data_IF_599300920860
#
_entry.id   IF_599300920860
#
_cell.length_a   1.000
_cell.length_b   1.000
_cell.length_c   1.000
_cell.angle_alpha   90.00
_cell.angle_beta   90.00
_cell.angle_gamma   90.00
#
_symmetry.space_group_name_H-M   'P 1'
#
loop_
_entity.id
_entity.type
_entity.pdbx_description
1 polymer ?
#
# COMPACT_ATOMS: atom_id res chain seq x y z
N UNK A 1 -16.55 -17.63 35.82
CA UNK A 1 -16.85 -18.39 35.13
C UNK A 1 -16.54 -17.95 33.64
N UNK A 2 -16.89 -16.52 33.05
CA UNK A 2 -16.63 -15.88 31.88
C UNK A 2 -15.26 -15.71 31.66
N UNK A 3 -14.38 -15.66 32.73
CA UNK A 3 -12.99 -15.00 32.65
C UNK A 3 -11.87 -16.57 32.50
N UNK A 4 -12.72 -17.34 32.99
CA UNK A 4 -12.25 -18.88 32.55
C UNK A 4 -12.24 -19.74 31.61
N UNK A 5 -14.04 -19.35 31.36
CA UNK A 5 -14.09 -19.81 29.93
C UNK A 5 -13.06 -19.10 28.23
N UNK A 6 -12.93 -17.43 28.87
CA UNK A 6 -12.26 -16.87 27.62
C UNK A 6 -10.56 -17.38 27.83
N UNK A 7 -10.24 -17.51 29.14
CA UNK A 7 -9.43 -17.71 29.27
C UNK A 7 -8.30 -19.31 28.30
N UNK A 8 -9.56 -20.53 28.51
CA UNK A 8 -9.50 -22.20 28.18
C UNK A 8 -9.75 -21.73 26.36
N UNK A 9 -10.52 -20.69 26.16
CA UNK A 9 -10.23 -20.43 24.50
C UNK A 9 -9.24 -19.66 23.85
N UNK A 10 -9.07 -18.78 25.06
CA UNK A 10 -7.36 -18.53 24.56
C UNK A 10 -6.22 -19.43 24.39
N UNK A 11 -6.15 -20.08 25.74
CA UNK A 11 -5.28 -21.87 25.39
C UNK A 11 -5.20 -22.77 24.03
N UNK A 12 -6.85 -22.74 23.92
CA UNK A 12 -7.07 -23.90 23.67
C UNK A 12 -7.33 -23.55 21.75
N UNK A 13 -8.11 -22.71 21.51
CA UNK A 13 -8.56 -21.78 20.68
C UNK A 13 -10.03 -22.25 20.09
N UNK A 14 -10.63 -22.02 18.77
CA UNK A 14 -11.77 -22.95 18.14
C UNK A 14 -11.74 -23.76 17.37
N UNK A 15 -12.05 -25.28 17.78
CA UNK A 15 -12.01 -26.57 17.52
C UNK A 15 -11.80 -26.14 15.72
N UNK A 16 -10.70 -27.02 15.24
CA UNK A 16 -10.76 -27.31 14.17
C UNK A 16 -12.06 -27.43 13.58
N UNK A 17 -12.99 -26.82 12.61
CA UNK A 17 -14.38 -27.25 12.13
C UNK A 17 -15.42 -25.97 12.49
N UNK A 18 -14.88 -25.64 13.88
CA UNK A 18 -16.08 -24.37 13.82
C UNK A 18 -15.99 -23.22 13.57
N UNK A 19 -17.11 -22.74 12.84
CA UNK A 19 -17.08 -20.78 12.28
C UNK A 19 -16.44 -20.27 13.11
N UNK A 20 -15.67 -19.53 12.58
CA UNK A 20 -14.27 -18.43 13.51
C UNK A 20 -14.06 -17.27 12.31
N UNK A 21 -13.91 -16.50 13.15
CA UNK A 21 -13.29 -15.21 12.55
C UNK A 21 -11.96 -15.34 12.55
N UNK A 22 -10.99 -15.30 11.48
CA UNK A 22 -9.27 -14.75 11.89
C UNK A 22 -9.35 -13.28 11.60
N UNK A 23 -8.67 -12.50 12.38
CA UNK A 23 -8.72 -11.37 12.34
C UNK A 23 -7.29 -10.78 12.66
N UNK A 24 -6.68 -9.68 11.88
CA UNK A 24 -5.30 -9.19 11.80
C UNK A 24 -5.65 -7.82 11.89
N UNK A 25 -4.14 -7.11 12.25
CA UNK A 25 -4.33 -5.98 12.41
C UNK A 25 -4.66 -4.96 13.54
N UNK A 26 -4.38 -3.84 13.66
CA UNK A 26 -4.68 -3.17 15.17
C UNK A 26 -6.02 -3.09 15.03
N UNK A 27 -7.10 -3.22 14.32
CA UNK A 27 -8.71 -3.81 14.16
C UNK A 27 -8.68 -4.28 15.03
N UNK A 28 -7.86 -5.54 14.69
CA UNK A 28 -8.17 -6.95 15.69
C UNK A 28 -8.44 -6.73 17.24
N UNK A 29 -7.23 -5.57 17.72
CA UNK A 29 -7.61 -5.26 18.80
C UNK A 29 -8.70 -4.81 19.32
N UNK A 30 -8.89 -3.30 18.70
CA UNK A 30 -9.56 -2.70 19.23
C UNK A 30 -10.97 -2.80 19.06
N UNK A 31 -11.42 -3.85 17.85
CA UNK A 31 -12.90 -4.10 17.60
C UNK A 31 -13.39 -5.24 17.85
N UNK A 32 -12.33 -6.17 18.72
CA UNK A 32 -12.26 -7.68 19.66
C UNK A 32 -13.87 -7.88 19.98
N UNK A 33 -14.26 -6.89 20.79
CA UNK A 33 -15.75 -7.24 21.34
C UNK A 33 -16.87 -7.45 20.95
N UNK A 34 -16.62 -6.15 19.95
CA UNK A 34 -17.51 -5.60 18.83
C UNK A 34 -18.17 -7.17 18.42
N UNK A 35 -17.07 -7.58 17.51
CA UNK A 35 -16.76 -8.36 16.53
C UNK A 35 -17.27 -9.84 17.02
N UNK A 36 -16.90 -9.59 18.36
CA UNK A 36 -17.18 -11.24 19.12
C UNK A 36 -18.95 -11.43 19.45
N UNK A 37 -19.42 -9.69 20.36
CA UNK A 37 -20.92 -9.96 20.28
C UNK A 37 -22.09 -9.89 19.10
N UNK A 38 -21.65 -8.82 17.93
CA UNK A 38 -22.21 -8.86 16.67
C UNK A 38 -22.29 -10.58 16.04
N UNK A 39 -21.36 -11.28 16.03
CA UNK A 39 -21.53 -12.45 15.19
C UNK A 39 -22.02 -13.28 16.26
N UNK A 40 -21.57 -13.69 16.88
CA UNK A 40 -21.63 -14.94 18.08
C UNK A 40 -20.44 -16.10 17.31
N UNK A 41 -19.95 -15.50 17.47
CA UNK A 41 -18.26 -16.53 16.43
C UNK A 41 -16.92 -16.34 17.29
N UNK A 42 -16.74 -17.44 17.20
CA UNK A 42 -15.19 -16.93 17.69
C UNK A 42 -14.31 -16.30 17.16
N UNK A 43 -13.19 -15.17 17.62
CA UNK A 43 -12.35 -14.06 16.87
C UNK A 43 -11.19 -14.40 17.16
N UNK A 44 -10.32 -15.22 16.19
CA UNK A 44 -8.94 -15.61 16.54
C UNK A 44 -8.00 -13.98 16.03
N UNK A 45 -7.34 -13.81 16.66
CA UNK A 45 -6.54 -12.45 16.73
C UNK A 45 -5.08 -13.07 15.96
N UNK A 46 -4.94 -12.50 15.31
CA UNK A 46 -3.07 -12.86 14.47
C UNK A 46 -2.33 -11.97 14.40
N UNK A 47 -1.12 -12.25 14.40
CA UNK A 47 -0.14 -10.98 14.34
C UNK A 47 0.12 -10.17 13.22
N UNK A 48 0.27 -9.12 13.05
CA UNK A 48 0.25 -8.49 11.48
C UNK A 48 0.90 -8.47 10.77
N UNK A 49 2.05 -8.33 11.25
CA UNK A 49 3.24 -8.67 10.09
C UNK A 49 3.83 -9.53 9.83
N UNK A 50 3.25 -10.57 10.50
CA UNK A 50 3.46 -12.25 10.20
C UNK A 50 1.93 -12.62 8.79
N UNK A 51 0.96 -12.29 9.34
CA UNK A 51 0.19 -12.13 8.17
C UNK A 51 0.24 -11.44 6.95
N UNK A 52 1.03 -10.02 7.13
CA UNK A 52 1.18 -9.06 5.62
C UNK A 52 2.23 -10.30 4.91
N UNK A 53 3.27 -11.36 5.65
CA UNK A 53 4.14 -11.53 4.75
C UNK A 53 3.38 -12.97 4.30
N UNK A 54 2.85 -13.69 5.31
CA UNK A 54 2.40 -14.97 4.57
C UNK A 54 1.16 -14.68 3.25
N UNK A 55 0.91 -13.78 3.36
CA UNK A 55 -0.21 -13.01 2.38
C UNK A 55 0.65 -12.93 1.07
N UNK A 56 1.70 -12.00 1.34
CA UNK A 56 2.52 -11.56 0.28
C UNK A 56 3.73 -13.07 -0.50
N UNK A 57 4.10 -13.72 0.31
CA UNK A 57 4.48 -15.02 -0.17
C UNK A 57 3.34 -16.16 -1.48
N UNK A 58 2.58 -15.96 -0.57
CA UNK A 58 1.78 -16.49 -1.12
C UNK A 58 0.94 -15.64 -2.82
N UNK A 59 1.33 -14.67 -2.76
CA UNK A 59 0.94 -14.25 -3.65
C UNK A 59 1.94 -13.56 -4.99
N UNK A 60 3.50 -13.94 -4.60
CA UNK A 60 4.42 -13.97 -5.03
C UNK A 60 4.67 -15.55 -6.27
N UNK A 61 4.18 -16.63 -4.75
CA UNK A 61 5.00 -18.07 -5.45
C UNK A 61 3.37 -18.78 -6.35
N UNK A 62 2.24 -18.28 -5.94
CA UNK A 62 1.46 -19.44 -6.49
C UNK A 62 0.17 -18.08 -7.41
N UNK A 63 -0.32 -17.22 -7.41
CA UNK A 63 -1.06 -16.45 -8.09
C UNK A 63 0.17 -16.20 -9.64
N UNK A 64 -0.57 -16.50 -10.59
CA UNK A 64 -0.25 -16.12 -11.56
C UNK A 64 -0.61 -14.57 -12.23
N UNK A 65 0.11 -13.64 -12.48
CA UNK A 65 -0.29 -12.34 -12.81
C UNK A 65 -0.91 -11.62 -11.89
N UNK A 66 -0.40 -11.76 -10.71
CA UNK A 66 -0.71 -10.66 -9.45
C UNK A 66 0.77 -10.20 -8.79
N UNK A 67 2.12 -10.14 -9.15
CA UNK A 67 2.83 -9.28 -9.42
C UNK A 67 3.56 -8.76 -10.63
N UNK A 68 3.40 -7.28 -10.28
CA UNK A 68 4.00 -6.78 -11.78
C UNK A 68 4.94 -5.52 -11.26
N UNK A 69 5.88 -5.18 -12.22
CA UNK A 69 6.42 -3.68 -12.42
C UNK A 69 5.73 -2.78 -12.83
N UNK A 70 5.69 -1.65 -13.09
CA UNK A 70 5.14 -0.58 -13.73
C UNK A 70 5.87 0.95 -14.18
N UNK A 71 5.88 1.45 -14.67
CA UNK A 71 6.12 2.80 -14.94
C UNK A 71 5.65 3.81 -16.60
N UNK A 72 5.65 4.35 -16.41
CA UNK A 72 4.88 5.36 -17.56
C UNK A 72 5.39 4.98 -18.84
N UNK A 73 6.90 4.73 -19.24
CA UNK A 73 7.43 3.82 -20.53
C UNK A 73 7.23 2.43 -20.63
N UNK A 74 6.71 2.14 -19.66
CA UNK A 74 6.30 0.34 -19.80
C UNK A 74 5.26 -0.07 -19.14
N UNK A 75 4.48 -0.07 -19.22
CA UNK A 75 3.21 -0.10 -18.18
C UNK A 75 2.90 -1.31 -18.10
N UNK A 76 2.84 -2.11 -17.04
CA UNK A 76 2.45 -2.91 -16.07
C UNK A 76 3.20 -4.38 -16.53
N UNK A 77 4.16 -4.49 -16.16
CA UNK A 77 4.72 -5.86 -17.14
C UNK A 77 4.66 -7.16 -16.06
N UNK A 78 4.12 -8.01 -16.11
CA UNK A 78 3.86 -9.10 -15.28
C UNK A 78 4.97 -9.90 -14.69
N UNK A 79 5.22 -10.04 -13.33
CA UNK A 79 6.76 -10.98 -13.04
C UNK A 79 5.65 -12.70 -13.17
N UNK A 80 6.20 -13.76 -13.38
CA UNK A 80 5.91 -14.83 -13.00
C UNK A 80 5.84 -15.25 -11.80
N UNK A 81 5.53 -16.40 -11.19
CA UNK A 81 5.29 -17.14 -9.74
C UNK A 81 7.27 -17.60 -10.20
N UNK A 82 7.50 -17.26 -8.64
CA UNK A 82 8.96 -18.40 -8.20
C UNK A 82 8.86 -18.39 -7.06
N UNK A 83 9.74 -19.84 -6.79
CA UNK A 83 10.26 -19.97 -5.62
C UNK A 83 11.14 -19.19 -4.52
N UNK A 84 11.97 -18.52 -5.77
CA UNK A 84 13.38 -18.18 -4.75
C UNK A 84 12.62 -16.36 -4.56
N UNK A 85 12.41 -16.25 -3.66
CA UNK A 85 12.01 -14.77 -3.55
C UNK A 85 12.65 -13.92 -2.66
N UNK A 86 13.42 -14.56 -1.95
CA UNK A 86 14.12 -14.06 -0.41
C UNK A 86 15.64 -13.53 -1.23
N UNK A 87 16.38 -12.38 -0.52
CA UNK A 87 15.64 -11.64 0.34
C UNK A 87 14.92 -10.65 -0.30
N UNK A 88 13.60 -10.00 0.47
CA UNK A 88 13.27 -8.38 -0.10
C UNK A 88 12.72 -7.71 0.77
N UNK A 89 12.07 -6.48 0.43
CA UNK A 89 11.78 -5.21 1.49
C UNK A 89 10.41 -5.49 0.59
N UNK A 90 9.22 -5.44 2.46
CA UNK A 90 8.41 -5.23 2.07
C UNK A 90 7.84 -3.35 2.19
N UNK A 91 6.79 -2.79 1.61
CA UNK A 91 7.18 -1.56 1.70
C UNK A 91 5.57 -1.64 2.25
N UNK A 92 4.77 -1.83 3.09
CA UNK A 92 2.97 -1.81 3.30
C UNK A 92 2.96 -0.31 3.93
N UNK A 93 2.48 0.59 3.16
CA UNK A 93 1.45 2.00 2.52
C UNK A 93 -0.02 1.81 3.28
N UNK A 94 0.19 2.00 4.62
CA UNK A 94 -1.58 1.93 5.19
C UNK A 94 -1.60 3.51 5.93
N UNK A 95 -2.29 3.86 6.55
CA UNK A 95 -2.05 5.09 7.76
C UNK A 95 -0.93 5.48 7.75
N UNK A 96 -0.04 4.59 8.39
CA UNK A 96 1.61 5.25 8.04
C UNK A 96 2.26 4.43 7.07
N UNK A 97 3.69 3.69 7.35
CA UNK A 97 4.43 2.83 6.44
C UNK A 97 5.42 2.05 7.57
N UNK A 98 5.71 1.05 6.89
CA UNK A 98 6.20 -0.03 7.80
C UNK A 98 7.32 -1.03 6.73
N UNK A 99 8.07 -1.00 7.20
CA UNK A 99 9.06 -1.24 6.38
C UNK A 99 9.50 -2.93 6.59
N UNK A 100 9.34 -3.79 6.49
CA UNK A 100 10.04 -5.36 6.36
C UNK A 100 10.91 -5.77 5.41
N UNK A 101 12.25 -6.16 6.18
CA UNK A 101 13.22 -7.07 5.72
C UNK A 101 12.48 -8.25 5.82
N UNK A 102 12.64 -9.34 4.65
CA UNK A 102 11.93 -10.75 4.60
C UNK A 102 13.03 -11.67 4.42
N UNK A 103 14.02 -12.33 4.89
CA UNK A 103 15.06 -13.07 4.49
C UNK A 103 14.41 -14.42 4.35
N UNK A 104 13.52 -14.89 4.61
CA UNK A 104 13.80 -16.40 4.45
C UNK A 104 11.39 -16.77 4.93
N UNK A 105 10.96 -17.93 4.64
CA UNK A 105 9.89 -18.04 5.22
C UNK A 105 9.33 -17.97 6.79
N UNK A 106 8.57 -16.94 6.91
CA UNK A 106 8.86 -16.82 8.48
C UNK A 106 9.75 -15.70 9.24
N UNK A 107 10.60 -15.44 8.53
CA UNK A 107 11.69 -14.83 9.14
C UNK A 107 11.69 -13.73 8.69
N UNK A 108 11.43 -12.46 9.16
CA UNK A 108 11.31 -10.89 9.18
C UNK A 108 11.69 -10.22 10.42
N UNK A 109 12.11 -8.83 9.67
CA UNK A 109 12.61 -7.64 10.83
C UNK A 109 11.82 -6.57 10.60
N UNK A 110 10.81 -5.82 10.70
CA UNK A 110 10.81 -4.15 10.70
C UNK A 110 12.23 -3.51 11.10
N UNK A 111 12.49 -3.10 10.04
CA UNK A 111 13.53 -2.30 9.57
C UNK A 111 13.12 -0.64 9.87
N UNK A 112 12.19 -0.11 9.14
CA UNK A 112 12.08 1.20 9.45
C UNK A 112 10.38 1.50 9.04
N UNK A 113 9.80 2.85 9.19
CA UNK A 113 8.59 2.87 8.42
C UNK A 113 8.62 4.59 8.72
N UNK A 114 7.53 5.17 8.47
CA UNK A 114 7.63 6.40 7.99
C UNK A 114 6.06 6.66 8.88
N UNK A 115 5.60 8.04 9.64
CA UNK A 115 4.43 7.93 9.90
C UNK A 115 3.83 9.05 8.90
N UNK A 116 4.48 9.75 7.67
CA UNK A 116 3.97 10.31 6.64
C UNK A 116 3.06 9.08 5.59
N UNK A 117 2.97 7.87 6.12
CA UNK A 117 1.72 7.43 5.13
C UNK A 117 0.36 8.33 4.11
N UNK A 118 -0.69 6.85 3.71
CA UNK A 118 -1.75 7.72 3.24
C UNK A 118 -2.88 8.44 4.34
N UNK A 119 -2.63 7.94 6.05
CA UNK A 119 -3.11 8.68 7.03
C UNK A 119 -3.21 10.19 6.45
N UNK A 120 -1.46 10.22 6.54
CA UNK A 120 -1.36 12.22 6.22
C UNK A 120 -1.46 12.82 4.86
N UNK A 121 -1.37 11.96 3.59
CA UNK A 121 -2.05 12.41 2.85
C UNK A 121 -3.62 13.10 2.67
N UNK A 122 -4.30 11.69 3.46
CA UNK A 122 -5.50 11.93 3.16
C UNK A 122 -5.81 13.45 4.34
N UNK A 123 -5.34 13.14 5.44
CA UNK A 123 -5.80 14.16 6.33
C UNK A 123 -5.19 15.47 6.38
N UNK A 124 -4.53 15.99 5.35
CA UNK A 124 -3.95 17.00 5.06
C UNK A 124 -4.76 17.64 3.48
N UNK A 125 -4.92 16.29 3.13
CA UNK A 125 -5.78 16.84 1.56
C UNK A 125 -7.21 17.30 2.12
N UNK A 126 -8.17 16.74 3.25
CA UNK A 126 -8.86 16.82 3.78
C UNK A 126 -9.47 18.64 4.23
N UNK A 127 -8.22 18.59 4.81
CA UNK A 127 -7.93 20.03 5.63
C UNK A 127 -8.03 21.45 4.16
N UNK A 128 -6.80 20.74 3.00
CA UNK A 128 -6.46 22.13 2.46
C UNK A 128 -7.34 21.70 1.13
N UNK A 129 -8.20 21.25 0.58
CA UNK A 129 -8.43 21.00 -0.90
C UNK A 129 -10.03 20.70 -0.26
N UNK A 130 -11.07 20.28 0.57
CA UNK A 130 -12.16 19.68 1.37
C UNK A 130 -12.64 18.46 0.47
N UNK A 131 -11.73 17.71 0.31
CA UNK A 131 -11.77 16.54 -0.54
C UNK A 131 -12.72 15.25 0.95
N UNK A 132 -13.25 14.75 1.07
CA UNK A 132 -14.15 14.12 1.80
C UNK A 132 -13.85 12.48 1.08
N UNK A 133 -13.35 11.72 0.02
CA UNK A 133 -13.06 10.96 -0.01
C UNK A 133 -11.22 10.38 -0.67
N UNK A 134 -10.93 9.58 -0.24
CA UNK A 134 -9.51 9.20 -1.12
C UNK A 134 -9.42 9.09 -2.58
N UNK A 135 -10.81 8.69 -2.99
CA UNK A 135 -10.58 8.37 -4.41
C UNK A 135 -11.21 9.68 -5.31
N UNK A 136 -11.33 10.63 -4.39
CA UNK A 136 -11.90 12.10 -5.04
C UNK A 136 -10.47 12.54 -5.07
N UNK A 137 -9.27 12.49 -3.92
CA UNK A 137 -8.38 13.21 -4.02
C UNK A 137 -6.81 12.63 -5.01
N UNK A 138 -7.04 11.40 -4.83
CA UNK A 138 -6.53 11.13 -6.40
C UNK A 138 -6.84 11.54 -7.19
N UNK A 139 -8.58 11.82 -7.88
CA UNK A 139 -8.68 11.88 -9.18
C UNK A 139 -8.44 13.44 -8.94
N UNK A 140 -8.69 14.03 -8.23
CA UNK A 140 -8.36 16.01 -8.21
C UNK A 140 -6.56 15.73 -8.40
N UNK A 141 -5.76 15.03 -8.06
CA UNK A 141 -4.20 15.19 -8.27
C UNK A 141 -4.05 14.41 -9.61
N UNK A 142 -4.38 13.90 -10.39
CA UNK A 142 -4.86 13.63 -11.88
C UNK A 142 -4.60 14.76 -12.80
N UNK A 143 -5.67 15.73 -12.16
CA UNK A 143 -5.81 16.66 -12.86
C UNK A 143 -4.68 18.28 -12.67
N UNK A 144 -4.07 17.99 -11.20
CA UNK A 144 -3.22 19.12 -10.95
C UNK A 144 -1.95 19.11 -11.77
N UNK A 145 -1.63 20.22 -11.71
CA UNK A 145 -0.14 20.42 -12.13
C UNK A 145 0.81 21.02 -10.41
N UNK A 146 1.89 20.03 -10.17
CA UNK A 146 2.33 20.22 -8.76
C UNK A 146 3.11 21.53 -9.04
N UNK A 147 3.47 22.42 -10.54
CA UNK A 147 4.77 22.98 -10.54
C UNK A 147 4.39 24.71 -10.39
N UNK A 148 2.87 24.81 -10.08
CA UNK A 148 2.32 25.59 -9.49
C UNK A 148 2.71 26.19 -7.80
N UNK A 149 2.76 25.26 -7.16
CA UNK A 149 2.92 24.80 -5.38
C UNK A 149 4.41 24.36 -5.25
N UNK A 150 5.17 23.13 -6.02
CA UNK A 150 6.38 23.22 -5.39
C UNK A 150 7.34 24.18 -6.50
N UNK A 151 8.56 23.50 -5.50
CA UNK A 151 9.76 24.91 -5.96
C UNK A 151 10.85 23.84 -6.88
N UNK A 152 10.74 23.74 -8.23
CA UNK A 152 11.79 22.88 -8.44
C UNK A 152 12.97 23.44 -8.71
N UNK A 153 14.27 22.88 -9.10
CA UNK A 153 15.16 22.77 -9.51
C UNK A 153 15.70 24.18 -10.56
N UNK A 154 14.91 24.20 -11.45
CA UNK A 154 14.91 25.20 -12.42
C UNK A 154 14.55 26.42 -12.18
N UNK A 155 13.46 26.42 -11.24
CA UNK A 155 13.15 27.95 -10.15
C UNK A 155 14.33 28.52 -9.71
N UNK A 156 15.20 27.30 -9.29
CA UNK A 156 16.54 28.26 -8.12
C UNK A 156 17.43 28.67 -9.03
N UNK A 157 17.70 27.50 -10.08
CA UNK A 157 19.60 27.59 -10.63
C UNK A 157 19.14 27.93 -12.03
N UNK A 158 17.91 27.96 -12.67
CA UNK A 158 17.51 28.52 -14.30
C UNK A 158 17.86 27.53 -15.01
N UNK A 159 17.92 26.15 -14.87
CA UNK A 159 18.30 25.24 -15.28
C UNK A 159 18.43 24.02 -14.78
N UNK A 160 19.25 22.53 -14.81
CA UNK A 160 19.60 21.53 -14.72
C UNK A 160 20.69 22.05 -13.65
N UNK A 161 21.15 21.45 -12.26
CA UNK A 161 22.09 21.13 -11.61
C UNK A 161 23.09 20.48 -11.82
N UNK A 162 23.67 20.18 -13.07
CA UNK A 162 24.38 19.59 -13.21
C UNK A 162 25.66 19.09 -12.71
N UNK A 163 26.19 19.66 -11.77
CA UNK A 163 26.96 19.06 -10.42
C UNK A 163 26.77 18.16 -9.88
N UNK A 164 25.43 17.87 -9.58
CA UNK A 164 24.73 16.53 -8.56
C UNK A 164 23.75 15.93 -9.53
N UNK A 165 23.66 16.13 -10.76
CA UNK A 165 22.65 15.14 -11.78
C UNK A 165 20.95 15.56 -11.83
N UNK A 166 21.25 16.65 -11.11
CA UNK A 166 19.17 16.89 -10.90
C UNK A 166 18.77 17.81 -12.00
N UNK A 167 17.91 17.40 -12.20
CA UNK A 167 17.03 18.18 -13.75
C UNK A 167 16.47 19.09 -12.98
N UNK A 168 15.83 20.24 -14.13
CA UNK A 168 15.49 21.91 -14.13
C UNK A 168 13.89 21.18 -12.98
N UNK A 169 13.27 20.14 -14.15
CA UNK A 169 12.32 19.38 -13.50
C UNK A 169 11.99 18.67 -11.94
N UNK A 170 13.32 18.50 -11.30
CA UNK A 170 13.27 18.02 -10.23
C UNK A 170 12.74 18.85 -9.05
N UNK A 171 11.36 18.40 -8.13
CA UNK A 171 11.45 18.92 -6.89
C UNK A 171 11.83 18.87 -6.19
N UNK A 172 12.38 20.45 -5.77
CA UNK A 172 13.60 20.87 -4.90
C UNK A 172 12.77 21.26 -3.43
N UNK A 173 11.82 21.76 -3.61
CA UNK A 173 10.80 21.75 -2.18
C UNK A 173 9.55 21.74 -2.24
N UNK A 174 8.73 20.69 -1.74
CA UNK A 174 7.62 20.57 -1.61
C UNK A 174 6.65 21.52 -1.30
N UNK A 175 5.86 22.03 -1.97
CA UNK A 175 4.70 23.47 -1.11
C UNK A 175 5.97 24.65 -1.50
N UNK A 176 7.24 24.49 -1.55
CA UNK A 176 7.95 26.27 -1.79
C UNK A 176 7.56 27.04 -2.24
N UNK A 177 6.69 27.28 -2.43
CA UNK A 177 6.15 28.42 -3.74
C UNK A 177 5.33 29.42 -2.95
N UNK A 178 4.30 28.90 -1.88
CA UNK A 178 3.78 29.21 -0.64
C UNK A 178 4.56 30.23 0.24
N UNK A 179 5.45 29.44 0.81
CA UNK A 179 6.25 30.42 1.77
C UNK A 179 7.07 31.73 0.93
N UNK A 180 7.28 31.80 -0.27
CA UNK A 180 7.85 32.96 -0.69
C UNK A 180 6.46 33.79 -1.36
N UNK A 181 5.70 33.66 -1.17
CA UNK A 181 4.35 34.68 -1.84
C UNK A 181 3.86 35.32 -0.22
N UNK A 182 4.10 34.55 0.89
CA UNK A 182 3.94 35.20 2.02
C UNK A 182 4.87 36.18 2.31
N UNK A 183 6.36 36.04 2.03
CA UNK A 183 7.88 36.85 2.95
C UNK A 183 7.44 38.30 1.56
N UNK A 184 7.12 38.08 0.73
CA UNK A 184 7.23 39.16 -0.39
C UNK A 184 6.26 39.89 0.12
N UNK A 185 5.30 39.90 0.68
CA UNK A 185 4.31 40.54 0.80
C UNK A 185 4.82 41.79 2.24
N UNK A 186 5.94 41.33 3.11
CA UNK A 186 6.43 42.22 4.22
C UNK A 186 7.44 42.79 4.05
N UNK A 187 7.71 43.48 2.29
CA UNK A 187 8.50 44.68 2.01
C UNK A 187 7.44 45.37 1.35
N UNK A 188 6.22 46.24 1.53
CA UNK A 188 5.59 47.65 1.15
C UNK A 188 5.15 47.59 -0.03
N UNK A 189 4.73 46.70 -0.69
CA UNK A 189 3.99 46.71 -1.62
C UNK A 189 2.68 46.47 -1.79
N UNK A 190 1.26 46.99 -2.22
CA UNK A 190 0.02 46.61 -1.74
C UNK A 190 -0.26 45.35 -1.93
N UNK A 191 -0.80 44.95 -0.99
CA UNK A 191 -1.59 43.23 -0.48
C UNK A 191 -2.22 43.80 -1.50
N UNK A 192 -2.50 42.96 -3.12
CA UNK A 192 -3.56 42.34 -3.81
C UNK A 192 -3.99 41.08 -3.51
N UNK A 193 -5.10 40.77 -2.71
CA UNK A 193 -5.64 39.25 -2.22
C UNK A 193 -5.69 38.53 -3.38
N UNK A 194 -5.03 37.64 -4.04
CA UNK A 194 -4.99 36.61 -5.03
C UNK A 194 -6.08 35.77 -4.66
N UNK A 195 -7.44 35.27 -5.09
CA UNK A 195 -8.06 34.67 -4.32
C UNK A 195 -7.47 33.31 -4.34
N UNK A 196 -7.24 32.68 -3.30
CA UNK A 196 -6.56 31.34 -3.18
C UNK A 196 -5.49 31.20 -4.40
N UNK A 197 -3.92 31.18 -3.71
CA UNK A 197 -2.88 31.15 -4.76
C UNK A 197 -2.88 29.70 -5.54
N UNK A 198 -3.33 28.42 -5.14
CA UNK A 198 -3.08 27.21 -5.20
C UNK A 198 -4.56 26.37 -5.60
N UNK A 199 -5.11 25.77 -6.61
CA UNK A 199 -6.17 24.98 -6.78
C UNK A 199 -6.22 23.20 -5.49
N UNK A 200 -7.15 22.99 -5.42
CA UNK A 200 -6.97 21.88 -4.54
C UNK A 200 -6.53 20.66 -5.76
N UNK A 201 -6.69 20.95 -6.81
CA UNK A 201 -6.01 19.62 -7.77
C UNK A 201 -4.50 20.12 -7.29
N UNK A 202 -3.91 20.97 -7.66
CA UNK A 202 -2.07 21.00 -7.81
C UNK A 202 -1.87 20.61 -6.15
N UNK A 203 -2.61 21.55 -5.08
CA UNK A 203 -2.16 20.91 -3.71
C UNK A 203 -2.23 19.21 -3.67
N UNK A 204 -3.30 19.09 -4.62
CA UNK A 204 -3.57 17.16 -4.18
C UNK A 204 -2.30 16.64 -5.00
N UNK A 205 -1.71 17.18 -6.64
CA UNK A 205 -0.81 16.83 -6.94
C UNK A 205 0.62 16.87 -6.09
N UNK A 206 0.68 17.84 -5.78
CA UNK A 206 2.19 18.66 -4.94
C UNK A 206 1.76 17.16 -3.37
N UNK A 207 1.03 17.12 -2.93
CA UNK A 207 1.18 16.25 -1.89
C UNK A 207 1.38 15.10 -1.96
N UNK A 208 0.65 14.52 -2.99
CA UNK A 208 0.73 13.03 -3.25
C UNK A 208 2.49 12.75 -4.01
N UNK A 209 3.23 13.94 -4.89
CA UNK A 209 4.70 13.36 -5.10
C UNK A 209 5.11 13.61 -3.95
N UNK A 210 4.69 14.97 -2.61
CA UNK A 210 5.63 14.96 -1.63
C UNK A 210 5.87 13.82 -1.02
N UNK A 211 4.46 13.35 -0.50
CA UNK A 211 4.41 11.36 0.17
C UNK A 211 5.42 10.39 -0.52
N UNK A 212 4.98 10.15 -2.03
CA UNK A 212 5.23 9.09 -2.81
C UNK A 212 6.94 9.03 -2.78
N UNK A 213 7.27 10.46 -3.48
CA UNK A 213 8.97 10.63 -2.93
C UNK A 213 9.59 10.00 -1.61
N UNK A 214 8.82 10.55 -0.94
CA UNK A 214 9.17 10.76 0.51
C UNK A 214 9.93 9.04 0.91
N UNK A 215 8.22 8.30 0.48
CA UNK A 215 7.83 6.55 0.38
C UNK A 215 9.51 6.47 -0.27
N UNK A 216 8.98 6.57 -1.39
CA UNK A 216 10.03 6.22 -1.80
C UNK A 216 11.72 5.91 -1.92
N UNK A 217 12.06 7.08 -1.43
CA UNK A 217 13.70 7.58 -0.55
C UNK A 217 13.78 6.65 0.19
N UNK A 218 13.15 6.70 1.11
CA UNK A 218 13.41 6.12 2.62
C UNK A 218 13.13 4.25 2.12
N UNK A 219 12.19 4.26 1.47
CA UNK A 219 12.15 2.61 1.00
C UNK A 219 13.43 2.13 0.20
N UNK A 220 14.35 3.16 -0.40
CA UNK A 220 15.49 3.08 -1.11
C UNK A 220 16.61 3.40 0.02
N UNK A 221 16.48 4.12 0.85
CA UNK A 221 17.79 4.11 2.13
C UNK A 221 17.47 2.58 2.67
N UNK A 222 16.30 1.96 3.45
CA UNK A 222 16.51 1.01 3.78
C UNK A 222 16.68 -0.10 3.03
N UNK A 223 16.71 -0.32 1.56
CA UNK A 223 16.88 -1.65 0.89
C UNK A 223 18.53 -1.24 0.47
N UNK A 224 19.33 -0.34 0.69
CA UNK A 224 20.50 0.15 0.60
C UNK A 224 21.10 -0.58 2.05
N UNK A 225 20.52 0.05 3.22
CA UNK A 225 21.40 -0.35 4.76
C UNK A 225 21.34 -1.70 4.34
N UNK A 226 20.24 -2.52 3.82
CA UNK A 226 20.06 -4.17 4.01
C UNK A 226 20.34 -4.90 2.84
N UNK A 227 21.17 -4.45 1.92
CA UNK A 227 21.63 -5.30 0.51
C UNK A 227 20.21 -5.63 -0.20
N UNK A 228 19.14 -5.06 -0.31
CA UNK A 228 18.00 -5.42 -0.78
C UNK A 228 18.04 -4.86 -2.31
N UNK A 229 17.42 -6.06 -3.12
CA UNK A 229 17.54 -5.57 -4.73
C UNK A 229 15.80 -5.46 -4.75
N UNK A 230 15.12 -6.55 -4.80
CA UNK A 230 13.89 -6.54 -4.32
C UNK A 230 12.66 -5.61 -3.92
N UNK A 231 11.97 -4.96 -4.06
CA UNK A 231 10.92 -3.92 -2.72
C UNK A 231 9.41 -3.99 -3.25
N UNK A 232 8.88 -4.73 -2.79
CA UNK A 232 7.40 -5.05 -2.77
C UNK A 232 6.80 -3.89 -2.15
N UNK A 233 6.04 -2.80 -2.62
CA UNK A 233 4.68 -1.98 -2.00
C UNK A 233 3.36 -2.59 -2.08
N UNK A 234 3.36 -2.52 -0.87
CA UNK A 234 1.69 -3.01 -0.46
C UNK A 234 0.88 -1.99 0.37
N UNK A 235 -0.47 -2.85 1.14
CA UNK A 235 -0.98 -1.64 1.53
C UNK A 235 -2.39 -0.87 0.43
N UNK A 236 -3.16 -0.18 0.84
CA UNK A 236 -4.32 0.22 0.64
C UNK A 236 -4.08 1.49 0.15
N UNK A 237 -2.57 2.48 0.13
CA UNK A 237 -3.00 3.35 -0.80
C UNK A 237 -2.07 3.91 -2.27
N UNK A 238 -1.88 2.63 -2.89
CA UNK A 238 -1.51 2.76 -4.38
C UNK A 238 -2.79 2.58 -5.17
N UNK A 239 -3.92 1.85 -4.48
CA UNK A 239 -5.11 1.19 -5.59
C UNK A 239 -4.98 1.58 -6.92
N UNK A 240 -4.21 0.75 -7.33
CA UNK A 240 -3.79 0.92 -8.39
C UNK A 240 -3.36 2.31 -9.25
N UNK A 241 -3.31 3.28 -8.76
CA UNK A 241 -3.33 4.90 -8.99
C UNK A 241 -1.79 4.81 -9.95
N UNK A 242 -1.81 5.14 -11.34
CA UNK A 242 -0.93 4.51 -12.14
C UNK A 242 0.60 5.80 -11.96
N UNK A 243 0.28 7.74 -10.97
CA UNK A 243 0.69 8.28 -11.04
C UNK A 243 1.70 7.65 -9.45
N UNK A 244 0.79 6.92 -8.60
CA UNK A 244 1.69 6.97 -7.42
C UNK A 244 2.30 5.65 -7.35
N UNK A 245 2.54 4.61 -8.69
CA UNK A 245 3.05 3.48 -8.80
C UNK A 245 4.68 3.78 -9.84
N UNK A 246 3.94 4.94 -10.89
CA UNK A 246 5.27 5.70 -11.29
C UNK A 246 6.11 6.37 -10.63
N UNK A 247 5.73 7.32 -9.29
CA UNK A 247 6.66 8.22 -9.00
C UNK A 247 7.63 6.98 -8.29
N UNK A 248 7.08 6.37 -7.24
CA UNK A 248 7.38 5.12 -6.48
C UNK A 248 8.77 4.41 -7.34
N UNK A 249 8.21 3.88 -8.06
CA UNK A 249 9.41 3.11 -9.48
C UNK A 249 10.57 4.11 -9.93
N UNK A 250 9.99 5.14 -10.32
CA UNK A 250 10.88 6.09 -10.46
C UNK A 250 11.78 6.38 -9.66
N UNK A 251 12.02 6.66 -8.46
CA UNK A 251 12.31 7.37 -7.02
C UNK A 251 13.42 5.74 -6.90
N UNK A 252 12.49 4.66 -7.14
CA UNK A 252 13.63 3.45 -6.77
C UNK A 252 14.67 3.76 -7.48
N UNK A 253 14.38 3.75 -8.43
CA UNK A 253 15.26 3.17 -9.96
C UNK A 253 16.22 4.33 -10.02
N UNK A 254 15.68 5.83 -9.89
CA UNK A 254 16.65 6.96 -9.93
C UNK A 254 17.72 6.96 -9.00
N UNK A 255 17.19 6.80 -7.66
CA UNK A 255 18.08 6.84 -6.65
C UNK A 255 18.96 5.64 -6.56
N UNK A 256 18.91 4.37 -6.98
CA UNK A 256 19.68 3.24 -7.17
C UNK A 256 20.31 3.11 -8.25
N UNK A 257 20.20 4.45 -8.86
CA UNK A 257 20.81 3.77 -10.87
C UNK A 257 20.02 2.41 -11.20
N UNK A 258 19.50 2.19 -11.30
CA UNK A 258 18.44 0.93 -11.74
C UNK A 258 18.99 -0.38 -11.03
N UNK A 259 19.99 -0.25 -10.21
CA UNK A 259 20.25 -1.62 -9.00
C UNK A 259 19.08 -2.29 -8.46
N UNK A 260 17.89 -1.75 -8.63
CA UNK A 260 16.85 -1.87 -7.06
C UNK A 260 15.77 -2.15 -8.15
N UNK A 261 14.75 -3.20 -7.44
CA UNK A 261 13.21 -2.87 -8.42
C UNK A 261 12.23 -2.56 -7.59
N UNK A 262 11.30 -1.79 -7.81
CA UNK A 262 9.81 -1.92 -7.41
C UNK A 262 8.68 -2.65 -7.92
N UNK A 263 8.17 -3.77 -7.13
CA UNK A 263 7.20 -4.56 -7.68
C UNK A 263 5.78 -3.80 -7.34
N UNK A 264 4.49 -4.07 -7.69
CA UNK A 264 3.28 -4.07 -7.49
C UNK A 264 2.42 -5.00 -7.29
N UNK A 265 1.26 -5.17 -6.16
CA UNK A 265 0.23 -6.53 -6.56
C UNK A 265 -0.93 -5.76 -6.90
N UNK A 266 -1.44 -7.04 -7.36
CA UNK A 266 -3.20 -6.78 -8.25
C UNK A 266 -3.98 -6.19 -6.61
N UNK A 267 -3.78 -7.31 -5.95
CA UNK A 267 -4.18 -7.44 -4.31
C UNK A 267 -3.25 -6.57 -3.48
N UNK A 268 -2.87 -5.78 -3.43
CA UNK A 268 -1.83 -4.93 -2.37
C UNK A 268 -2.39 -4.90 -1.00
N UNK A 269 -3.83 -4.42 -1.59
CA UNK A 269 -4.23 -4.15 -0.37
C UNK A 269 -5.01 -5.44 1.00
N UNK A 270 -4.87 -6.31 0.17
CA UNK A 270 -5.51 -7.60 0.96
C UNK A 270 -4.27 -8.51 1.62
N UNK A 271 -3.00 -8.61 1.65
CA UNK A 271 -1.84 -9.12 2.22
C UNK A 271 -2.15 -9.50 3.79
N UNK A 272 -2.46 -9.16 4.75
CA UNK A 272 -2.76 -9.21 5.58
C UNK A 272 -4.23 -10.13 6.09
N UNK A 273 -5.35 -10.20 5.02
CA UNK A 273 -6.50 -10.94 4.84
C UNK A 273 -6.45 -12.09 5.11
N UNK A 274 -5.56 -12.45 3.59
CA UNK A 274 -4.92 -13.70 2.97
C UNK A 274 -4.10 -14.18 3.82
N UNK A 275 -3.11 -13.79 4.63
CA UNK A 275 -2.33 -14.42 5.87
C UNK A 275 -3.30 -14.79 6.34
N UNK A 276 -4.18 -14.31 7.39
CA UNK A 276 -4.95 -14.74 8.39
C UNK A 276 -5.84 -15.76 8.19
N UNK A 277 -6.16 -16.16 6.88
CA UNK A 277 -6.92 -16.99 6.05
C UNK A 277 -6.21 -18.36 6.14
N UNK A 278 -4.96 -18.24 5.35
CA UNK A 278 -3.71 -18.75 4.82
C UNK A 278 -3.30 -19.46 6.61
N UNK A 279 -3.35 -18.72 7.75
CA UNK A 279 -2.69 -19.48 8.87
C UNK A 279 -4.25 -20.64 9.09
N UNK A 280 -4.81 -20.29 9.21
CA UNK A 280 -6.08 -21.33 9.25
C UNK A 280 -5.80 -22.42 9.34
N UNK A 281 -5.50 -22.82 7.90
CA UNK A 281 -5.19 -23.41 7.11
C UNK A 281 -6.85 -24.50 6.18
N UNK A 282 -7.33 -23.72 5.66
CA UNK A 282 -8.33 -24.35 4.99
C UNK A 282 -8.69 -25.35 4.79
N UNK A 283 -9.58 -26.72 5.15
CA UNK A 283 -9.69 -28.28 4.54
C UNK A 283 -8.75 -28.33 3.24
N UNK A 284 -9.49 -27.13 2.33
CA UNK A 284 -9.53 -27.80 0.69
C UNK A 284 -8.33 -26.81 0.43
N UNK A 285 -7.60 -26.68 1.14
CA UNK A 285 -6.02 -25.62 1.09
C UNK A 285 -5.15 -26.38 -0.60
N UNK A 286 -5.00 -25.44 -1.54
CA UNK A 286 -4.08 -25.69 -2.50
C UNK A 286 -4.93 -26.07 -3.99
N UNK A 287 -4.46 -26.11 -5.39
CA UNK A 287 -5.16 -26.34 -6.16
C UNK A 287 -5.55 -27.53 -6.63
N UNK A 288 -5.54 -28.42 -6.08
CA UNK A 288 -6.55 -29.71 -6.31
C UNK A 288 -7.88 -29.73 -5.33
N UNK A 289 -7.89 -29.12 -4.38
CA UNK A 289 -9.16 -29.04 -3.90
C UNK A 289 -10.10 -28.01 -4.24
N UNK A 290 -9.52 -26.94 -4.81
CA UNK A 290 -10.40 -26.10 -5.39
C UNK A 290 -11.56 -25.87 -6.99
N UNK A 291 -11.24 -27.30 -7.35
CA UNK A 291 -12.05 -27.34 -8.66
C UNK A 291 -12.77 -28.90 -8.53
N UNK A 292 -12.84 -29.59 -7.65
CA UNK A 292 -13.42 -30.79 -6.96
C UNK A 292 -14.91 -30.65 -6.89
N UNK A 293 -15.43 -29.52 -5.58
CA UNK A 293 -16.66 -28.88 -5.74
C UNK A 293 -17.04 -28.46 -7.03
N UNK A 294 -15.99 -27.32 -7.64
CA UNK A 294 -16.87 -26.97 -8.72
C UNK A 294 -17.73 -27.89 -9.98
N UNK A 295 -17.03 -29.10 -10.09
CA UNK A 295 -17.38 -30.54 -10.81
C UNK A 295 -18.59 -30.90 -10.08
N UNK A 296 -18.65 -30.89 -8.80
CA UNK A 296 -19.81 -31.51 -8.12
C UNK A 296 -21.36 -31.03 -8.67
N UNK A 297 -20.67 -29.31 -8.17
CA UNK A 297 -22.30 -28.05 -8.01
C UNK A 297 -22.76 -28.17 -9.72
N UNK A 298 -21.71 -28.21 -10.70
CA UNK A 298 -22.25 -28.08 -11.84
C UNK A 298 -23.41 -29.31 -11.91
N UNK A 299 -22.46 -30.13 -11.91
CA UNK A 299 -23.60 -32.13 -12.07
C UNK A 299 -24.94 -31.72 -11.30
N UNK A 300 -24.54 -31.18 -10.06
CA UNK A 300 -26.08 -30.77 -9.00
C UNK A 300 -26.80 -30.14 -9.78
N UNK A 301 -26.64 -28.69 -10.48
CA UNK A 301 -27.66 -27.93 -11.14
C UNK A 301 -27.90 -28.39 -12.56
N UNK A 302 -26.98 -29.41 -13.44
CA UNK A 302 -27.75 -29.96 -14.83
C UNK A 302 -28.33 -30.91 -14.11
N UNK A 303 -28.31 -31.71 -12.94
CA UNK A 303 -29.96 -32.62 -12.71
C UNK A 303 -31.09 -31.82 -11.71
N UNK A 304 -30.24 -30.54 -11.39
CA UNK A 304 -32.06 -30.33 -10.95
C UNK A 304 -32.67 -29.37 -12.05
N UNK A 305 -32.05 -28.59 -13.32
CA UNK A 305 -32.50 -28.30 -14.74
C UNK A 305 -33.23 -29.54 -14.74
N UNK A 306 -32.67 -30.47 -15.21
CA UNK A 306 -33.36 -32.15 -15.45
C UNK A 306 -34.46 -32.55 -15.01
N UNK A 307 -34.60 -32.40 -13.68
CA UNK A 307 -36.14 -32.79 -13.15
C UNK A 307 -36.84 -31.50 -12.83
N UNK A 308 -36.47 -30.11 -13.32
CA UNK A 308 -37.54 -29.60 -13.41
C UNK A 308 -38.30 -29.46 -14.88
N UNK A 309 -37.87 -30.28 -15.88
CA UNK A 309 -38.42 -30.09 -17.42
C UNK A 309 -38.98 -31.15 -17.43
N UNK A 310 -39.52 -32.22 -16.50
CA UNK A 310 -40.09 -33.30 -16.78
C UNK A 310 -41.56 -33.20 -15.55
#
# INVERSE_FOLDING_TARGET
MKHLRDTELMDNGSHPGELCVMATGGGAYKFYDKIREALGVDVLREEEMECLMIGLDFFITEIPREVFTYSDTDPMHFVPPREDIYPYLLVNIGSGVSMLKVTGPRSFQRVGGTSLGGGTLWGLLSLLTGARSFDDMLAQAEHGDNTNVDMLVGDIYGGDYGKIGLKSTTIASSFGKDGLQHHHSSSGSQYIPSNAPFTGPDISRSLLYAISNNIGQIAYLQSQIHNLSNIYFGGSFIRGHRQTMNTLSYAIKFWSKGEKQAYFLRHEGYLGSVGAFLKRQPRNWGRRGSLENMQEMRRAAVRAQAQASS
#
